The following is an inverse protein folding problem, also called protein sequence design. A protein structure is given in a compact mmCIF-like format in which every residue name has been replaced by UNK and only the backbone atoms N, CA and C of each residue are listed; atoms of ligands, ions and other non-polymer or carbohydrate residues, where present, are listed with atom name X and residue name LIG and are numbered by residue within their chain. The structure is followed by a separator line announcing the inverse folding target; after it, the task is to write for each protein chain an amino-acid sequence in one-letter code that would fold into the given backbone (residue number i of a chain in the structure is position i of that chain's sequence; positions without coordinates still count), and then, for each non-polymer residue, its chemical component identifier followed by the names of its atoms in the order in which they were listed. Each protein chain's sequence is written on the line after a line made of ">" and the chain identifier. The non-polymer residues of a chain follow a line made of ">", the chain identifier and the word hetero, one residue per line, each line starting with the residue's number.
data_IF_688395992356
#
_entry.id   IF_688395992356
#
_cell.length_a   1.000
_cell.length_b   1.000
_cell.length_c   1.000
_cell.angle_alpha   90.00
_cell.angle_beta   90.00
_cell.angle_gamma   90.00
#
_symmetry.space_group_name_H-M   'P 1'
#
loop_
_entity.id
_entity.type
_entity.pdbx_description
1 polymer ?
#
# COMPACT_ATOMS: atom_id res chain seq x y z
N UNK A 1 -3.70 6.97 -15.12
CA UNK A 1 -3.09 5.55 -15.02
C UNK A 1 -2.65 5.36 -13.89
N UNK A 2 -3.02 3.92 -12.89
CA UNK A 2 -2.01 3.88 -11.63
C UNK A 2 -0.69 3.34 -12.22
N UNK A 3 0.41 3.55 -11.50
CA UNK A 3 1.75 2.94 -11.35
C UNK A 3 2.12 2.50 -9.78
N UNK A 4 2.46 1.80 -9.11
CA UNK A 4 3.52 1.08 -8.36
C UNK A 4 5.21 1.02 -8.39
N UNK A 5 5.44 1.82 -8.59
CA UNK A 5 7.13 2.54 -8.26
C UNK A 5 7.53 1.89 -6.68
N UNK A 6 8.74 1.01 -6.86
CA UNK A 6 9.51 0.38 -5.96
C UNK A 6 11.06 1.05 -5.65
N UNK A 7 11.42 1.77 -4.83
CA UNK A 7 12.22 2.27 -4.40
C UNK A 7 13.58 1.33 -3.42
N UNK A 8 14.68 1.48 -3.71
CA UNK A 8 15.89 0.93 -2.88
C UNK A 8 16.20 2.15 -2.30
N UNK A 9 16.31 2.71 -1.32
CA UNK A 9 16.92 3.87 -0.72
C UNK A 9 17.97 3.44 0.64
N UNK A 10 18.72 4.57 0.88
CA UNK A 10 19.47 4.08 1.62
C UNK A 10 18.69 4.73 3.13
N UNK A 11 18.70 3.74 4.19
CA UNK A 11 18.12 4.13 5.63
C UNK A 11 18.57 5.00 6.48
N UNK A 12 18.58 6.30 6.01
CA UNK A 12 19.48 7.84 6.16
C UNK A 12 18.00 8.70 7.08
N UNK A 13 18.86 9.05 7.89
CA UNK A 13 17.66 10.33 8.40
C UNK A 13 17.74 11.33 7.46
N UNK A 14 16.28 11.88 6.98
CA UNK A 14 15.90 12.82 5.78
C UNK A 14 15.65 11.84 4.34
N UNK A 15 15.92 10.62 4.50
CA UNK A 15 16.08 9.70 2.84
C UNK A 15 14.43 10.08 2.70
N UNK A 16 13.25 9.63 3.24
CA UNK A 16 12.31 9.50 3.33
C UNK A 16 11.80 11.32 3.33
N UNK A 17 11.91 12.10 3.94
CA UNK A 17 11.27 13.32 3.13
C UNK A 17 12.21 13.74 2.21
N UNK A 18 13.09 13.76 1.61
CA UNK A 18 13.51 14.12 0.41
C UNK A 18 13.24 13.72 -0.65
N UNK A 19 12.39 12.27 -1.12
CA UNK A 19 11.55 11.87 -1.34
C UNK A 19 10.01 11.81 -1.61
N UNK A 20 9.75 12.08 -0.46
CA UNK A 20 8.55 12.80 -0.03
C UNK A 20 8.25 14.63 -0.64
N UNK A 21 9.54 15.17 -0.43
CA UNK A 21 9.39 16.70 -0.78
C UNK A 21 9.72 16.67 -1.92
N UNK A 22 10.28 15.72 -3.22
CA UNK A 22 10.23 15.67 -4.31
C UNK A 22 9.51 15.87 -5.23
N UNK A 23 8.14 15.04 -5.14
CA UNK A 23 6.81 14.75 -4.94
C UNK A 23 6.22 15.99 -5.19
N UNK A 24 6.06 16.36 -3.29
CA UNK A 24 5.27 17.84 -3.41
C UNK A 24 5.99 18.76 -4.22
N UNK A 25 7.53 19.28 -4.04
CA UNK A 25 7.75 20.20 -5.00
C UNK A 25 7.31 20.22 -6.12
N UNK A 26 7.09 18.97 -7.36
CA UNK A 26 6.58 18.79 -8.18
C UNK A 26 4.94 18.57 -8.63
N UNK A 27 4.44 19.04 -7.47
CA UNK A 27 3.24 18.43 -7.71
C UNK A 27 2.64 17.20 -8.49
N UNK A 28 3.32 16.44 -7.95
CA UNK A 28 2.77 14.68 -8.01
C UNK A 28 2.22 14.36 -6.69
N UNK A 29 1.52 13.27 -7.49
CA UNK A 29 0.68 12.74 -6.56
C UNK A 29 0.82 11.51 -6.04
N UNK A 30 0.72 11.20 -4.73
CA UNK A 30 1.15 10.15 -3.65
C UNK A 30 0.25 9.72 -3.35
N UNK A 31 -0.82 8.51 -3.33
CA UNK A 31 -1.73 8.28 -3.10
C UNK A 31 -1.46 6.85 -2.18
N UNK A 32 -0.44 6.36 -1.99
CA UNK A 32 -0.14 5.42 -1.29
C UNK A 32 1.52 5.24 -0.99
N UNK A 33 1.95 5.37 0.02
CA UNK A 33 3.59 4.97 0.70
C UNK A 33 3.63 4.27 1.67
N UNK A 34 4.51 2.73 1.52
CA UNK A 34 5.13 2.17 2.70
C UNK A 34 6.53 1.98 2.28
N UNK A 35 7.12 2.26 4.05
CA UNK A 35 8.57 1.85 3.95
C UNK A 35 8.86 1.39 4.93
N UNK A 36 10.21 0.39 4.72
CA UNK A 36 10.38 -0.23 5.86
C UNK A 36 12.04 -0.63 5.57
N UNK A 37 12.76 -0.92 6.68
CA UNK A 37 13.98 -1.52 6.09
C UNK A 37 14.17 -2.73 5.62
N UNK A 38 14.95 -3.42 4.77
CA UNK A 38 15.09 -4.61 4.59
C UNK A 38 15.63 -5.64 5.08
N UNK A 39 16.29 -6.70 4.99
CA UNK A 39 17.52 -7.40 5.53
C UNK A 39 18.15 -7.07 5.61
N UNK A 40 19.14 -6.13 4.84
CA UNK A 40 19.88 -5.05 5.24
C UNK A 40 19.77 -4.00 5.43
N UNK A 41 19.85 -4.19 7.08
CA UNK A 41 19.51 -2.83 7.74
C UNK A 41 20.34 -1.24 7.33
N UNK A 42 21.37 -1.25 6.25
CA UNK A 42 21.34 0.30 5.37
C UNK A 42 20.89 0.23 4.46
N UNK A 43 19.67 -0.40 4.02
CA UNK A 43 18.64 -0.03 2.97
C UNK A 43 17.76 -0.36 3.46
N UNK A 44 16.46 0.70 3.08
CA UNK A 44 14.83 0.74 3.22
C UNK A 44 14.49 0.59 1.82
N UNK A 45 13.32 0.12 1.61
CA UNK A 45 12.91 -0.42 0.67
C UNK A 45 11.47 -0.02 0.60
N UNK A 46 10.41 0.74 -0.16
CA UNK A 46 9.58 2.15 -0.34
C UNK A 46 9.14 1.56 -1.99
N UNK A 47 7.42 1.39 -1.72
CA UNK A 47 6.49 1.08 -2.91
C UNK A 47 5.76 2.36 -2.71
N UNK A 48 5.59 2.95 -4.00
CA UNK A 48 4.78 4.29 -3.83
C UNK A 48 3.73 4.40 -5.15
N UNK A 49 2.54 4.16 -4.57
CA UNK A 49 1.73 4.44 -5.81
C UNK A 49 1.39 6.03 -6.20
N UNK A 50 1.22 5.86 -7.37
CA UNK A 50 0.68 7.00 -7.56
C UNK A 50 0.21 7.24 -9.13
N UNK A 51 -0.68 8.41 -9.56
CA UNK A 51 -1.52 8.18 -11.14
C UNK A 51 -0.32 9.32 -11.75
N UNK A 52 -0.60 8.52 -13.25
CA UNK A 52 0.01 9.89 -13.74
C UNK A 52 0.44 9.54 -15.20
N UNK A 53 0.42 9.68 -16.17
CA UNK A 53 0.38 10.11 -18.07
C UNK A 53 2.39 9.31 -17.63
N UNK A 54 2.43 8.37 -18.99
CA UNK A 54 3.91 7.95 -19.17
C UNK A 54 5.18 8.65 -19.02
N UNK A 55 4.17 10.19 -19.60
CA UNK A 55 5.58 11.22 -19.54
C UNK A 55 6.02 11.50 -17.80
N UNK A 56 4.95 11.80 -17.43
CA UNK A 56 4.92 12.18 -15.93
C UNK A 56 5.89 11.06 -15.27
N UNK A 57 5.45 9.51 -15.44
CA UNK A 57 6.20 8.65 -14.60
C UNK A 57 7.87 8.16 -14.95
N UNK A 58 7.91 8.92 -16.13
CA UNK A 58 9.23 9.28 -16.84
C UNK A 58 9.81 9.96 -16.09
N UNK A 59 9.44 11.12 -16.02
CA UNK A 59 9.68 12.27 -15.21
C UNK A 59 10.13 12.00 -13.07
N UNK A 60 9.29 11.40 -12.81
CA UNK A 60 9.32 11.21 -11.48
C UNK A 60 10.46 9.84 -11.02
N UNK A 61 10.96 9.32 -12.35
CA UNK A 61 11.71 8.09 -12.30
C UNK A 61 12.75 9.00 -12.25
N UNK A 62 12.98 9.74 -13.62
CA UNK A 62 14.72 10.23 -13.88
C UNK A 62 14.77 11.30 -11.88
N UNK A 63 13.66 11.78 -11.53
CA UNK A 63 14.31 12.91 -10.66
C UNK A 63 14.40 12.01 -9.35
N UNK A 64 13.58 10.76 -8.92
CA UNK A 64 14.10 9.94 -8.11
C UNK A 64 15.77 9.31 -8.19
N UNK A 65 16.06 9.11 -9.38
CA UNK A 65 17.52 8.26 -9.75
C UNK A 65 18.29 9.77 -9.26
N UNK A 66 17.99 10.74 -9.45
CA UNK A 66 18.92 11.95 -8.79
C UNK A 66 19.07 12.31 -7.85
N UNK A 67 18.61 11.67 -6.86
CA UNK A 67 18.46 12.07 -5.28
C UNK A 67 19.52 10.98 -5.09
N UNK A 68 20.17 11.36 -4.11
CA UNK A 68 21.77 10.76 -4.13
C UNK A 68 21.58 9.41 -2.80
N UNK A 69 20.44 9.35 -1.66
CA UNK A 69 19.78 8.63 -1.63
C UNK A 69 19.55 7.50 -2.00
N UNK A 70 18.62 7.87 -3.15
CA UNK A 70 18.44 6.69 -4.06
C UNK A 70 19.11 5.60 -4.64
N UNK A 71 18.94 4.42 -4.33
CA UNK A 71 19.99 3.46 -4.91
C UNK A 71 19.08 3.26 -5.98
N UNK A 72 18.50 2.68 -6.23
CA UNK A 72 17.30 2.20 -7.49
C UNK A 72 15.96 2.15 -7.79
N UNK A 73 15.72 2.42 -8.62
CA UNK A 73 14.28 2.63 -8.81
C UNK A 73 13.73 1.52 -9.90
N UNK A 74 12.41 1.12 -9.53
CA UNK A 74 11.57 0.27 -10.67
C UNK A 74 10.15 0.60 -10.84
N UNK A 75 9.62 0.95 -12.01
CA UNK A 75 7.95 0.84 -11.90
C UNK A 75 7.80 -0.79 -12.11
N UNK A 76 7.21 -1.12 -11.70
CA UNK A 76 6.24 -2.57 -11.37
C UNK A 76 5.32 -2.76 -11.94
N UNK A 77 4.86 -2.01 -12.40
CA UNK A 77 3.46 -2.08 -13.56
C UNK A 77 4.23 -2.17 -15.24
N UNK A 78 5.21 -2.08 -15.26
CA UNK A 78 5.83 -1.98 -16.25
C UNK A 78 6.02 -3.55 -17.03
N UNK A 79 5.93 -4.64 -15.63
CA UNK A 79 5.93 -6.21 -16.25
C UNK A 79 4.88 -6.89 -14.77
N UNK A 80 5.32 -7.65 -15.01
CA UNK A 80 4.39 -8.63 -13.69
C UNK A 80 5.02 -8.56 -12.24
N UNK A 81 4.00 -8.44 -11.44
CA UNK A 81 3.97 -8.15 -10.43
C UNK A 81 3.20 -8.36 -9.00
N UNK A 82 3.63 -8.70 -7.85
CA UNK A 82 2.69 -8.80 -6.86
C UNK A 82 2.41 -7.50 -6.11
N UNK A 83 1.16 -7.39 -5.89
CA UNK A 83 0.74 -6.09 -4.35
C UNK A 83 0.18 -6.57 -3.69
N UNK A 84 0.28 -6.01 -2.74
CA UNK A 84 0.09 -6.27 -1.12
C UNK A 84 -0.84 -5.27 -0.54
N UNK A 85 -1.55 -5.43 0.19
CA UNK A 85 -2.01 -4.34 1.28
C UNK A 85 -2.74 -4.68 2.60
N UNK A 86 -2.09 -4.28 3.57
CA UNK A 86 -2.61 -5.10 4.92
C UNK A 86 -3.71 -3.66 5.39
N UNK A 87 -5.20 -4.47 5.63
CA UNK A 87 -6.51 -2.83 6.13
C UNK A 87 -6.77 -3.78 6.82
N UNK A 88 -6.83 -3.00 8.36
CA UNK A 88 -7.97 -3.07 9.23
C UNK A 88 -8.95 -2.26 9.37
N UNK A 89 -10.17 -2.83 10.08
CA UNK A 89 -11.22 -2.48 9.49
C UNK A 89 -12.24 -2.79 11.13
N UNK A 90 -12.71 -1.68 11.61
CA UNK A 90 -13.57 -1.85 12.79
C UNK A 90 -15.22 -1.76 12.34
N UNK A 91 -15.98 -2.23 12.47
CA UNK A 91 -17.12 -2.62 12.02
C UNK A 91 -18.08 -2.99 13.39
N UNK A 92 -18.96 -2.12 13.21
CA UNK A 92 -20.19 -2.20 14.38
C UNK A 92 -21.52 -3.60 14.10
N UNK A 93 -20.85 -4.23 14.84
CA UNK A 93 -21.67 -5.91 14.96
C UNK A 93 -22.53 -5.80 16.25
N UNK A 94 -23.48 -5.23 15.94
CA UNK A 94 -24.79 -5.68 16.69
C UNK A 94 -26.12 -6.38 15.75
N UNK A 95 -26.88 -7.58 17.09
CA UNK A 95 -27.73 -8.23 16.49
C UNK A 95 -27.47 -8.99 15.29
N UNK A 96 -28.05 -9.02 14.24
CA UNK A 96 -27.92 -9.54 12.85
C UNK A 96 -26.66 -9.31 11.98
N UNK A 97 -26.33 -8.29 12.51
CA UNK A 97 -24.92 -7.25 12.03
C UNK A 97 -24.13 -8.38 11.98
N UNK A 98 -23.65 -9.14 13.14
CA UNK A 98 -22.40 -10.09 13.66
C UNK A 98 -22.61 -11.16 12.99
N UNK A 99 -23.48 -11.48 12.32
CA UNK A 99 -23.40 -12.78 11.38
C UNK A 99 -23.08 -12.18 9.93
N UNK A 100 -23.83 -11.29 9.46
CA UNK A 100 -23.49 -10.76 8.20
C UNK A 100 -22.29 -9.95 8.59
N UNK A 101 -21.48 -9.50 9.04
CA UNK A 101 -20.11 -8.90 8.88
C UNK A 101 -18.93 -10.06 8.95
N UNK A 102 -19.60 -11.49 10.30
CA UNK A 102 -18.45 -12.47 9.80
C UNK A 102 -18.65 -13.27 8.55
N UNK A 103 -19.42 -13.41 7.38
CA UNK A 103 -20.06 -13.59 6.38
C UNK A 103 -19.45 -13.21 5.44
N UNK A 104 -19.14 -12.47 5.86
CA UNK A 104 -18.25 -11.08 4.47
C UNK A 104 -16.76 -11.23 4.42
N UNK A 105 -16.49 -11.08 5.88
CA UNK A 105 -15.30 -11.51 6.37
C UNK A 105 -14.42 -12.38 5.71
N UNK A 106 -15.64 -14.03 6.00
CA UNK A 106 -15.37 -15.03 5.21
C UNK A 106 -14.89 -14.95 3.67
N UNK A 107 -16.37 -14.29 2.96
CA UNK A 107 -16.32 -14.31 1.66
C UNK A 107 -14.46 -13.48 0.83
N UNK A 108 -14.29 -12.72 1.84
CA UNK A 108 -13.25 -12.00 1.28
C UNK A 108 -12.36 -12.78 2.06
N UNK A 109 -11.98 -14.09 2.48
CA UNK A 109 -10.54 -13.98 3.25
C UNK A 109 -10.16 -13.40 4.65
N UNK A 110 -11.22 -12.80 5.03
CA UNK A 110 -10.46 -11.90 6.05
C UNK A 110 -10.60 -12.94 7.58
N UNK A 111 -9.91 -12.14 8.51
CA UNK A 111 -9.81 -12.70 9.83
C UNK A 111 -10.63 -11.81 10.65
N UNK A 112 -11.78 -12.36 11.87
CA UNK A 112 -11.71 -11.33 12.98
C UNK A 112 -10.86 -11.53 14.07
N UNK A 113 -10.04 -10.26 14.36
CA UNK A 113 -8.64 -10.55 14.99
C UNK A 113 -9.06 -9.58 16.36
N UNK A 114 -10.57 -9.19 16.85
CA UNK A 114 -11.05 -8.81 17.86
C UNK A 114 -12.22 -8.45 18.34
N UNK A 115 -12.68 -9.03 18.91
CA UNK A 115 -14.64 -9.05 19.04
C UNK A 115 -14.78 -8.59 20.67
N UNK A 116 -15.84 -7.48 20.43
CA UNK A 116 -16.57 -7.01 21.68
C UNK A 116 -17.92 -7.30 21.40
N UNK A 117 -18.81 -6.73 22.47
CA UNK A 117 -20.26 -7.23 22.31
C UNK A 117 -21.01 -6.31 21.06
N UNK A 118 -20.13 -5.27 20.43
CA UNK A 118 -20.63 -4.06 19.46
C UNK A 118 -20.06 -3.94 18.17
N UNK A 119 -18.83 -4.91 18.44
CA UNK A 119 -17.42 -4.60 17.05
C UNK A 119 -17.06 -5.86 16.96
N UNK A 120 -16.42 -5.86 15.57
CA UNK A 120 -15.44 -6.42 15.14
C UNK A 120 -14.20 -5.63 14.65
N UNK A 121 -12.98 -6.64 14.91
CA UNK A 121 -12.34 -5.41 14.24
C UNK A 121 -11.87 -7.12 13.27
N UNK A 122 -11.89 -6.47 11.73
CA UNK A 122 -11.04 -7.43 10.92
C UNK A 122 -9.95 -6.83 10.15
N UNK A 123 -9.17 -8.40 9.63
CA UNK A 123 -8.07 -7.86 9.20
C UNK A 123 -8.11 -8.38 7.70
N UNK A 124 -7.80 -7.63 6.56
CA UNK A 124 -8.02 -8.27 5.58
C UNK A 124 -6.51 -8.30 4.92
N UNK A 125 -5.77 -8.85 3.75
CA UNK A 125 -4.95 -8.60 3.23
C UNK A 125 -5.32 -8.97 1.61
N UNK A 126 -4.79 -8.55 0.90
CA UNK A 126 -5.47 -8.47 -0.70
C UNK A 126 -4.52 -7.31 -1.44
N UNK A 127 -4.75 -7.28 -2.87
CA UNK A 127 -4.17 -6.29 -3.48
C UNK A 127 -5.23 -4.96 -3.15
N UNK A 128 -5.17 -3.20 -3.77
CA UNK A 128 -6.11 -2.77 -3.48
C UNK A 128 -7.55 -2.84 -3.82
N UNK A 129 -7.70 -3.34 -4.58
CA UNK A 129 -8.99 -3.72 -5.63
C UNK A 129 -9.87 -4.80 -4.56
N UNK A 130 -9.64 -5.76 -3.94
CA UNK A 130 -10.03 -6.69 -3.06
C UNK A 130 -10.47 -5.75 -1.79
N UNK A 131 -9.44 -5.05 -1.20
CA UNK A 131 -9.70 -4.11 0.08
C UNK A 131 -10.94 -3.23 -0.38
N UNK A 132 -10.93 -2.34 -1.38
CA UNK A 132 -11.83 -1.48 -1.67
C UNK A 132 -13.04 -2.02 -2.12
N UNK A 133 -13.10 -3.14 -2.53
CA UNK A 133 -14.33 -3.99 -3.00
C UNK A 133 -14.75 -4.69 -1.60
N UNK A 134 -14.70 -5.25 -0.55
CA UNK A 134 -14.89 -5.09 0.78
C UNK A 134 -15.36 -4.07 1.22
N UNK A 135 -15.25 -2.65 1.55
CA UNK A 135 -15.20 -1.50 1.90
C UNK A 135 -16.81 -1.75 1.20
N UNK A 136 -16.72 -1.52 -0.08
CA UNK A 136 -17.97 -0.80 -0.86
C UNK A 136 -19.18 -2.20 -0.95
N UNK A 137 -19.38 -3.13 -0.26
CA UNK A 137 -19.85 -4.78 0.15
C UNK A 137 -20.61 -4.41 1.28
N UNK A 138 -19.95 -4.03 2.32
CA UNK A 138 -20.33 -3.77 3.76
C UNK A 138 -21.19 -2.52 3.76
N UNK A 139 -21.85 -2.34 4.69
CA UNK A 139 -22.90 -1.04 4.59
C UNK A 139 -21.80 0.20 5.36
N UNK A 140 -22.01 1.48 4.54
CA UNK A 140 -20.90 2.69 5.09
C UNK A 140 -21.08 2.94 6.34
N UNK A 141 -22.28 2.90 6.78
CA UNK A 141 -22.57 3.27 8.23
C UNK A 141 -22.47 2.65 9.17
N UNK A 142 -22.08 0.36 8.96
CA UNK A 142 -21.25 0.32 10.23
C UNK A 142 -19.93 0.57 10.38
N UNK A 143 -19.15 1.17 9.65
CA UNK A 143 -18.01 1.04 9.31
C UNK A 143 -17.57 2.44 10.32
N UNK A 144 -16.70 1.90 11.50
CA UNK A 144 -16.44 3.04 12.61
C UNK A 144 -15.22 3.45 12.36
N UNK A 145 -14.09 2.56 11.83
CA UNK A 145 -12.34 2.79 11.91
C UNK A 145 -12.22 1.89 10.54
N UNK A 146 -11.11 2.47 9.62
CA UNK A 146 -10.44 2.02 9.02
C UNK A 146 -9.12 2.12 8.90
N UNK A 147 -8.10 1.75 8.64
CA UNK A 147 -6.30 1.65 8.52
C UNK A 147 -5.93 0.93 7.94
N UNK A 148 -5.25 1.56 6.33
CA UNK A 148 -4.86 0.79 5.29
C UNK A 148 -3.11 1.23 5.17
N UNK A 149 -2.55 0.04 5.47
CA UNK A 149 -0.70 0.50 4.42
C UNK A 149 -0.92 1.21 3.24
N UNK A 150 -1.42 0.57 2.70
CA UNK A 150 -0.96 1.41 1.82
C UNK A 150 -0.32 -0.47 0.61
N UNK A 151 -0.21 -0.01 -0.51
CA UNK A 151 0.22 -1.47 -1.08
C UNK A 151 1.81 -1.13 -1.08
N UNK A 152 2.06 -2.57 -0.88
CA UNK A 152 3.68 -2.89 -1.26
C UNK A 152 3.39 -3.56 -2.43
N UNK A 153 5.24 -3.78 -3.10
CA UNK A 153 4.85 -4.63 -3.97
C UNK A 153 6.23 -5.30 -4.55
N UNK A 154 6.24 -6.44 -5.26
CA UNK A 154 7.31 -7.00 -5.57
C UNK A 154 6.97 -7.39 -6.65
N UNK A 155 8.08 -7.65 -7.81
CA UNK A 155 8.29 -7.95 -8.88
C UNK A 155 8.33 -10.01 -9.05
N UNK A 156 7.60 -10.30 -9.70
CA UNK A 156 7.03 -11.18 -10.05
C UNK A 156 8.42 -12.48 -10.75
N UNK A 157 8.73 -13.53 -10.45
CA UNK A 157 9.56 -14.47 -11.16
C UNK A 157 10.87 -14.22 -10.52
N UNK A 158 11.72 -14.41 -11.32
CA UNK A 158 13.03 -13.62 -11.19
C UNK A 158 13.46 -11.97 -11.20
N UNK A 159 12.62 -11.53 -11.59
CA UNK A 159 12.47 -10.04 -11.49
C UNK A 159 12.77 -9.45 -10.21
N UNK A 160 14.21 -8.92 -9.56
CA UNK A 160 14.33 -8.25 -8.56
C UNK A 160 15.41 -6.67 -8.36
N UNK A 161 14.73 -6.19 -7.27
CA UNK A 161 15.63 -4.50 -6.95
C UNK A 161 16.34 -5.13 -6.06
N UNK A 162 17.82 -5.07 -6.39
CA UNK A 162 18.88 -4.87 -5.71
C UNK A 162 20.06 -3.99 -6.20
N UNK A 163 20.49 -3.81 -5.39
CA UNK A 163 22.00 -2.87 -5.66
C UNK A 163 23.14 -3.15 -6.56
#
# INVERSE_FOLDING_TARGET
>A
MKHIIAVLLENESGALSRVVGLFSARGYNIESLTVAPTEDPSLSRMTIQTTGSDDVIEQITKHLNRLIEVVKVVDLTEGAYTERELMLVKVRAVGKEREEMKRMADIFRGRVIDVTEKSYTIELTGDQHKNDAFLEAIDRSAILETVRTGSCGIGRGERILRV
#
